data_IF_358914635689
#
_entry.id   IF_358914635689
#
_cell.length_a   1.000
_cell.length_b   1.000
_cell.length_c   1.000
_cell.angle_alpha   90.00
_cell.angle_beta   90.00
_cell.angle_gamma   90.00
#
_symmetry.space_group_name_H-M   'P 1'
#
loop_
_entity.id
_entity.type
_entity.pdbx_description
1 polymer ?
#
# COMPACT_ATOMS: atom_id res chain seq x y z
N UNK A 1 58.71 17.33 4.28
CA UNK A 1 58.79 16.85 3.22
C UNK A 1 57.15 15.85 2.67
N UNK A 2 56.23 16.51 2.83
CA UNK A 2 55.01 15.64 2.73
C UNK A 2 55.03 14.59 1.37
N UNK A 3 55.36 13.73 0.86
CA UNK A 3 55.17 13.12 -0.51
C UNK A 3 53.44 13.45 -0.66
N UNK A 4 52.86 14.11 -1.51
CA UNK A 4 51.57 14.40 -2.38
C UNK A 4 51.67 13.12 -2.92
N UNK A 5 51.16 11.72 -2.42
CA UNK A 5 50.49 10.54 -3.32
C UNK A 5 49.60 11.15 -4.25
N UNK A 6 49.86 11.45 -5.60
CA UNK A 6 48.58 12.24 -6.97
C UNK A 6 47.94 10.49 -6.87
N UNK A 7 46.73 10.80 -6.83
CA UNK A 7 45.85 9.60 -7.68
C UNK A 7 46.02 9.00 -8.87
N UNK A 8 46.34 8.17 -8.90
CA UNK A 8 46.63 7.50 -10.65
C UNK A 8 45.34 7.63 -11.87
N UNK A 9 45.67 8.32 -12.83
CA UNK A 9 44.92 7.70 -13.73
C UNK A 9 44.02 6.45 -13.97
N UNK A 10 44.99 5.20 -13.80
CA UNK A 10 44.55 4.04 -14.33
C UNK A 10 43.67 3.64 -12.92
N UNK A 11 43.67 4.27 -11.50
CA UNK A 11 42.90 4.13 -10.49
C UNK A 11 41.42 4.66 -10.38
N UNK A 12 41.66 5.84 -11.31
CA UNK A 12 39.74 6.60 -11.46
C UNK A 12 39.56 5.49 -12.48
N UNK A 13 40.30 4.91 -13.56
CA UNK A 13 39.83 4.18 -14.84
C UNK A 13 38.87 3.03 -14.21
N UNK A 14 39.72 2.37 -13.31
CA UNK A 14 39.51 1.06 -12.64
C UNK A 14 37.68 0.60 -11.60
N UNK A 15 37.93 2.03 -10.96
CA UNK A 15 36.97 2.95 -10.07
C UNK A 15 35.63 2.66 -11.19
N UNK A 16 35.67 3.68 -12.30
CA UNK A 16 34.00 3.82 -12.97
C UNK A 16 34.36 2.33 -13.28
N UNK A 17 34.89 1.84 -14.04
CA UNK A 17 34.43 0.27 -14.73
C UNK A 17 33.70 -1.04 -13.34
N UNK A 18 34.42 -0.61 -12.12
CA UNK A 18 34.18 -1.04 -11.15
C UNK A 18 32.77 -0.97 -11.36
N UNK A 19 32.30 0.22 -10.52
CA UNK A 19 31.26 0.85 -10.13
C UNK A 19 29.68 0.87 -11.66
N UNK A 20 30.40 0.76 -12.99
CA UNK A 20 29.31 1.26 -14.27
C UNK A 20 29.16 -0.87 -13.85
N UNK A 21 29.69 -1.99 -13.65
CA UNK A 21 29.69 -3.04 -13.21
C UNK A 21 28.68 -3.11 -12.44
N UNK A 22 28.78 -3.49 -11.19
CA UNK A 22 28.05 -3.23 -10.23
C UNK A 22 26.92 -2.62 -10.23
N UNK A 23 26.34 -1.33 -11.06
CA UNK A 23 25.21 -0.15 -11.35
C UNK A 23 24.48 -0.88 -12.23
N UNK A 24 25.02 -1.91 -13.16
CA UNK A 24 23.99 -2.68 -14.33
C UNK A 24 23.53 -3.61 -13.99
N UNK A 25 24.22 -4.47 -12.34
CA UNK A 25 22.91 -5.52 -11.91
C UNK A 25 22.55 -4.99 -10.51
N UNK A 26 23.00 -4.09 -10.05
CA UNK A 26 22.44 -3.51 -8.87
C UNK A 26 21.08 -2.67 -9.08
N UNK A 27 20.94 -1.82 -9.88
CA UNK A 27 19.62 -1.00 -10.34
C UNK A 27 18.50 -1.93 -10.50
N UNK A 28 18.56 -2.45 -11.60
CA UNK A 28 17.36 -3.93 -11.89
C UNK A 28 16.59 -4.46 -10.33
N UNK A 29 17.47 -5.04 -10.03
CA UNK A 29 17.23 -5.61 -8.16
C UNK A 29 16.77 -4.74 -7.47
N UNK A 30 17.38 -3.61 -7.13
CA UNK A 30 16.53 -2.20 -6.42
C UNK A 30 15.02 -2.00 -6.93
N UNK A 31 14.75 -2.00 -8.33
CA UNK A 31 13.44 -1.80 -8.37
C UNK A 31 12.62 -3.01 -8.54
N UNK A 32 12.63 -4.13 -8.35
CA UNK A 32 12.06 -5.44 -7.87
C UNK A 32 12.09 -5.12 -6.25
N UNK A 33 12.76 -5.21 -5.65
CA UNK A 33 12.77 -4.69 -3.71
C UNK A 33 11.68 -4.06 -3.58
N UNK A 34 11.71 -2.63 -4.56
CA UNK A 34 11.09 -1.66 -3.98
C UNK A 34 9.38 -1.97 -4.20
N UNK A 35 9.31 -2.07 -5.82
CA UNK A 35 8.00 -2.57 -5.79
C UNK A 35 7.07 -3.91 -4.34
N UNK A 36 8.75 -5.14 -4.58
CA UNK A 36 7.75 -6.14 -3.50
C UNK A 36 7.71 -5.14 -2.56
N UNK A 37 8.48 -4.26 -1.76
CA UNK A 37 7.96 -3.62 -0.80
C UNK A 37 6.62 -2.67 -0.54
N UNK A 38 6.17 -2.40 -1.83
CA UNK A 38 5.20 -1.20 -2.08
C UNK A 38 4.33 -2.49 -1.91
N UNK A 39 4.08 -3.77 -2.65
CA UNK A 39 3.09 -4.82 -2.76
C UNK A 39 3.12 -5.01 -1.44
N UNK A 40 4.46 -5.63 -0.38
CA UNK A 40 3.60 -5.71 0.84
C UNK A 40 3.41 -4.88 1.95
N UNK A 41 3.24 -3.83 1.66
CA UNK A 41 2.68 -2.52 2.52
C UNK A 41 1.09 -2.33 1.84
N UNK A 42 1.03 -2.67 0.78
CA UNK A 42 -0.59 -2.64 0.01
C UNK A 42 -1.34 -3.74 1.15
N UNK A 43 -0.65 -4.87 1.07
CA UNK A 43 -1.46 -6.24 2.13
C UNK A 43 -1.32 -6.03 3.19
N UNK A 44 -0.35 -5.54 3.90
CA UNK A 44 -0.82 -4.58 5.46
C UNK A 44 -1.83 -3.79 5.78
N UNK A 45 -2.07 -3.15 4.82
CA UNK A 45 -2.98 -2.11 4.71
C UNK A 45 -4.50 -2.53 4.47
N UNK A 46 -4.18 -3.63 3.20
CA UNK A 46 -5.75 -4.33 3.20
C UNK A 46 -6.17 -5.45 4.39
N UNK A 47 -4.98 -5.83 5.05
CA UNK A 47 -5.50 -6.38 6.45
C UNK A 47 -5.98 -5.86 7.24
N UNK A 48 -5.45 -5.00 7.63
CA UNK A 48 -6.01 -3.57 8.68
C UNK A 48 -7.28 -3.61 8.50
N UNK A 49 -7.89 -2.83 7.12
CA UNK A 49 -9.05 -2.43 6.58
C UNK A 49 -10.29 -3.84 7.30
N UNK A 50 -9.39 -5.17 6.53
CA UNK A 50 -10.54 -6.34 6.70
C UNK A 50 -10.59 -6.54 8.42
N UNK A 51 -9.14 -6.12 9.08
CA UNK A 51 -9.74 -6.65 10.75
C UNK A 51 -10.56 -5.40 11.40
N UNK A 52 -10.05 -4.25 10.89
CA UNK A 52 -11.21 -3.40 11.45
C UNK A 52 -12.58 -3.20 11.31
N UNK A 53 -13.09 -3.52 9.47
CA UNK A 53 -14.27 -3.74 9.38
C UNK A 53 -14.84 -4.71 9.89
N UNK A 54 -14.25 -6.18 10.00
CA UNK A 54 -14.92 -7.34 10.76
C UNK A 54 -15.44 -6.74 12.53
N UNK A 55 -14.56 -5.90 13.50
CA UNK A 55 -14.36 -5.69 14.24
C UNK A 55 -16.09 -4.37 14.24
N UNK A 56 -15.78 -3.82 13.46
CA UNK A 56 -16.63 -3.00 13.39
C UNK A 56 -18.02 -2.93 12.88
N UNK A 57 -17.81 -4.42 12.34
CA UNK A 57 -19.33 -4.79 12.13
C UNK A 57 -19.90 -6.03 13.07
N UNK A 58 -19.16 -6.19 14.43
CA UNK A 58 -19.14 -6.80 15.33
C UNK A 58 -19.77 -5.45 16.38
N UNK A 59 -19.48 -4.63 16.49
CA UNK A 59 -19.55 -3.82 17.47
C UNK A 59 -20.98 -2.90 16.85
N UNK A 60 -20.93 -2.70 15.71
CA UNK A 60 -21.94 -2.33 14.95
C UNK A 60 -23.54 -3.13 15.32
N UNK A 61 -23.19 -4.72 15.24
CA UNK A 61 -24.73 -5.65 15.51
C UNK A 61 -24.07 -5.55 17.27
N UNK A 62 -23.50 -5.00 17.97
CA UNK A 62 -24.08 -4.94 19.30
C UNK A 62 -24.96 -3.44 19.88
N UNK A 63 -25.03 -2.60 18.57
CA UNK A 63 -25.46 -1.50 19.07
C UNK A 63 -24.60 -0.12 19.25
N UNK A 64 -23.41 -0.56 18.98
CA UNK A 64 -22.40 0.38 18.58
C UNK A 64 -22.43 2.04 17.73
N UNK A 65 -22.96 3.01 18.64
CA UNK A 65 -23.28 3.85 17.39
C UNK A 65 -22.58 4.81 16.74
N UNK A 66 -21.12 4.88 17.59
CA UNK A 66 -19.74 5.26 16.88
C UNK A 66 -18.87 4.20 16.26
N UNK A 67 -19.78 2.92 15.88
CA UNK A 67 -19.31 2.49 14.27
C UNK A 67 -19.66 2.87 13.44
N UNK A 68 -18.47 2.58 12.09
CA UNK A 68 -18.59 3.50 11.07
C UNK A 68 -19.79 2.46 9.88
N UNK A 69 -20.65 3.40 9.44
CA UNK A 69 -21.77 2.62 8.65
C UNK A 69 -21.07 2.10 7.47
N UNK A 70 -21.10 1.04 6.96
CA UNK A 70 -20.82 0.22 5.89
C UNK A 70 -21.97 -0.18 4.96
N UNK A 71 -23.31 0.29 4.85
CA UNK A 71 -24.13 -0.19 4.29
C UNK A 71 -24.60 0.30 2.93
N UNK A 72 -23.89 0.76 1.98
CA UNK A 72 -23.88 1.81 0.99
C UNK A 72 -23.68 0.88 -0.29
N UNK A 73 -24.02 1.43 -1.22
CA UNK A 73 -24.23 0.45 -2.99
C UNK A 73 -22.57 0.71 -2.91
N UNK A 74 -21.65 1.32 -2.70
CA UNK A 74 -20.21 0.99 -3.06
C UNK A 74 -19.89 1.52 -1.68
N UNK A 75 -19.15 0.96 -0.82
CA UNK A 75 -17.94 0.94 0.54
C UNK A 75 -16.77 0.52 -0.12
N UNK A 76 -16.19 0.61 -1.33
CA UNK A 76 -14.77 0.51 -1.60
C UNK A 76 -14.39 1.66 -1.76
N UNK A 77 -14.68 2.81 -1.13
CA UNK A 77 -13.87 4.16 -1.92
C UNK A 77 -13.15 4.48 -0.42
N UNK A 78 -12.46 5.59 -0.40
CA UNK A 78 -11.18 5.94 0.44
C UNK A 78 -11.87 6.77 1.60
N UNK A 79 -13.03 7.50 1.55
CA UNK A 79 -13.44 7.95 2.95
C UNK A 79 -14.43 6.72 3.40
N UNK A 80 -14.77 6.28 3.05
CA UNK A 80 -15.44 5.00 4.06
C UNK A 80 -14.10 4.13 4.77
N UNK A 81 -13.56 4.11 4.36
CA UNK A 81 -12.01 3.08 4.44
C UNK A 81 -11.28 3.53 5.27
N UNK A 82 -10.94 5.09 5.50
CA UNK A 82 -10.01 5.63 5.77
C UNK A 82 -9.91 5.07 7.71
N UNK A 83 -11.35 5.50 8.23
CA UNK A 83 -11.08 5.05 9.58
C UNK A 83 -10.18 3.91 10.31
N UNK A 84 -10.63 3.13 9.30
CA UNK A 84 -9.72 1.28 9.58
C UNK A 84 -8.07 1.50 9.52
N UNK A 85 -7.70 2.89 9.15
CA UNK A 85 -6.20 3.12 8.76
C UNK A 85 -5.60 3.85 9.78
N UNK A 86 -4.38 3.58 10.40
CA UNK A 86 -3.61 4.82 10.57
C UNK A 86 -2.27 5.14 10.03
N UNK A 87 -1.89 6.26 10.12
CA UNK A 87 -0.36 6.85 9.41
C UNK A 87 -0.62 6.64 7.67
N UNK A 88 -1.33 6.34 6.95
CA UNK A 88 -1.47 6.33 5.75
C UNK A 88 -2.65 6.82 5.52
N UNK A 89 -2.54 7.48 4.11
CA UNK A 89 -4.04 8.24 3.33
C UNK A 89 -4.59 6.91 2.26
N UNK A 90 -5.97 6.65 2.36
CA UNK A 90 -6.13 6.28 0.96
C UNK A 90 -6.96 7.07 0.57
N UNK A 91 -6.62 7.03 -1.10
CA UNK A 91 -6.88 7.99 -2.31
C UNK A 91 -7.62 6.93 -3.41
N UNK A 92 -8.91 7.55 -4.20
CA UNK A 92 -9.69 7.38 -5.44
C UNK A 92 -8.77 7.66 -6.29
N UNK A 93 -7.60 8.08 -6.35
CA UNK A 93 -6.62 8.31 -8.35
C UNK A 93 -5.46 7.47 -7.79
N UNK A 94 -4.43 8.00 -8.36
CA UNK A 94 -3.18 6.92 -8.55
C UNK A 94 -2.48 7.81 -7.38
N UNK A 95 -1.80 6.91 -6.63
CA UNK A 95 -0.79 7.46 -5.45
C UNK A 95 0.26 8.45 -5.94
N UNK A 96 0.11 9.72 -5.19
CA UNK A 96 1.12 10.17 -5.82
C UNK A 96 2.50 10.41 -4.89
N UNK A 97 2.54 9.20 -3.54
CA UNK A 97 3.34 9.28 -2.76
C UNK A 97 3.26 8.00 -1.65
N UNK A 98 4.55 7.74 -0.73
CA UNK A 98 4.82 6.15 -0.54
C UNK A 98 3.59 6.14 0.46
N UNK A 99 3.00 6.63 1.16
CA UNK A 99 2.10 6.84 1.98
C UNK A 99 0.29 7.00 2.12
N UNK A 100 0.64 6.40 -0.17
CA UNK A 100 -0.57 6.76 -0.41
C UNK A 100 -0.94 5.16 -0.84
N UNK A 101 -2.28 4.94 -0.89
CA UNK A 101 -2.70 3.87 -1.74
C UNK A 101 -3.98 4.12 -2.25
N UNK A 102 -4.67 3.34 -3.53
CA UNK A 102 -5.43 3.27 -3.72
C UNK A 102 -6.54 2.55 -3.53
N UNK A 103 -7.49 2.78 -3.00
CA UNK A 103 -8.76 2.47 -3.07
C UNK A 103 -9.59 2.30 -4.17
N UNK A 104 -10.05 1.00 -4.87
CA UNK A 104 -10.60 0.80 -5.69
C UNK A 104 -11.08 -0.36 -5.92
N UNK A 105 -12.65 -0.91 -7.10
CA UNK A 105 -13.40 -1.50 -6.99
C UNK A 105 -14.78 -1.65 -6.39
N UNK A 106 -15.90 -2.00 -6.65
CA UNK A 106 -17.41 -2.24 -6.26
C UNK A 106 -17.74 -3.13 -4.75
N UNK A 107 -18.21 -2.57 -3.93
CA UNK A 107 -18.85 -3.49 -2.86
C UNK A 107 -20.36 -2.93 -2.63
N UNK A 108 -21.03 -3.60 -2.84
CA UNK A 108 -22.29 -3.28 -2.56
C UNK A 108 -23.11 -4.10 -1.05
N UNK A 109 -22.83 -3.07 -0.04
CA UNK A 109 -23.21 -3.46 1.36
C UNK A 109 -24.66 -3.07 1.35
N UNK A 110 -25.58 -2.90 0.40
CA UNK A 110 -27.41 -2.92 0.53
C UNK A 110 -27.76 -3.51 0.53
N UNK A 111 -27.34 -5.18 0.42
CA UNK A 111 -28.49 -6.30 0.15
C UNK A 111 -28.12 -6.81 1.55
N UNK A 112 -29.43 -7.73 2.28
CA UNK A 112 -29.08 -8.29 3.30
C UNK A 112 -28.61 -9.78 3.97
N UNK A 113 -28.37 -10.37 2.42
CA UNK A 113 -27.26 -11.30 2.51
C UNK A 113 -25.89 -11.46 2.35
N UNK A 114 -25.15 -10.11 1.85
CA UNK A 114 -24.01 -9.79 1.85
C UNK A 114 -23.55 -9.04 2.76
N UNK A 115 -22.51 -10.08 3.53
CA UNK A 115 -21.55 -9.81 4.79
C UNK A 115 -20.62 -9.34 4.68
N UNK A 116 -20.21 -9.73 3.09
CA UNK A 116 -18.48 -9.73 3.17
C UNK A 116 -18.20 -9.00 1.74
N UNK A 117 -17.43 -8.19 0.95
CA UNK A 117 -17.44 -7.26 -0.25
C UNK A 117 -15.84 -7.53 0.02
N UNK A 118 -15.31 -7.26 -1.09
CA UNK A 118 -13.95 -7.55 -1.68
C UNK A 118 -13.31 -5.82 -2.39
N UNK A 119 -12.48 -5.02 -1.86
CA UNK A 119 -11.94 -4.05 -2.01
C UNK A 119 -10.38 -4.12 -2.67
N UNK A 120 -9.95 -3.31 -3.48
CA UNK A 120 -8.40 -3.42 -4.00
C UNK A 120 -7.95 -2.26 -3.39
N UNK A 121 -7.19 -2.32 -2.59
CA UNK A 121 -5.94 -1.76 -2.53
C UNK A 121 -4.79 -1.78 -3.17
N UNK A 122 -4.08 -0.43 -3.86
CA UNK A 122 -2.88 -0.27 -4.70
C UNK A 122 -1.98 0.89 -4.08
N UNK A 123 -0.65 0.05 -3.82
CA UNK A 123 0.54 1.08 -3.44
C UNK A 123 0.72 1.68 -5.24
N UNK A 124 1.82 3.03 -5.25
CA UNK A 124 2.27 3.72 -6.43
C UNK A 124 3.21 2.77 -7.08
N UNK A 125 2.43 2.15 -8.20
CA UNK A 125 3.22 1.45 -9.09
C UNK A 125 3.10 -0.24 -8.36
N UNK A 126 2.11 -0.57 -7.74
CA UNK A 126 2.02 -1.57 -7.35
C UNK A 126 0.98 -2.63 -7.97
N UNK A 127 0.64 -4.23 -7.98
CA UNK A 127 -0.36 -4.51 -8.12
C UNK A 127 -1.52 -4.24 -6.76
N UNK A 128 -2.62 -4.55 -6.88
CA UNK A 128 -3.87 -4.29 -6.30
C UNK A 128 -4.12 -5.30 -5.98
N UNK A 129 -4.12 -5.38 -4.17
CA UNK A 129 -4.15 -6.12 -2.79
C UNK A 129 -5.79 -6.32 -2.69
N UNK A 130 -6.20 -7.19 -2.40
CA UNK A 130 -7.41 -7.80 -2.14
C UNK A 130 -7.47 -7.71 -0.69
N UNK A 131 -8.57 -6.57 -0.30
CA UNK A 131 -9.05 -6.49 1.06
C UNK A 131 -10.89 -6.60 1.10
N UNK A 132 -10.81 -7.73 2.11
CA UNK A 132 -12.37 -8.36 2.75
C UNK A 132 -12.64 -6.98 3.51
N UNK A 133 -13.90 -6.65 3.12
CA UNK A 133 -14.79 -5.33 4.10
C UNK A 133 -15.97 -6.16 3.95
N UNK A 134 -16.08 -6.47 5.76
CA UNK A 134 -17.27 -6.67 6.65
C UNK A 134 -18.65 -5.58 6.73
N UNK A 135 -19.89 -5.47 6.17
CA UNK A 135 -20.59 -4.99 5.85
C UNK A 135 -21.58 -4.62 7.01
N UNK A 136 -21.02 -3.39 8.10
CA UNK A 136 -21.33 -3.12 8.97
C UNK A 136 -22.85 -2.12 8.83
N UNK A 137 -23.86 -2.51 8.61
CA UNK A 137 -25.70 -1.45 8.50
C UNK A 137 -25.67 -0.68 9.43
#
# INVERSE_FOLDING_TARGET
>A
MNKQRGFTLIELVVVIIILGVLSAVAVPKFIDLSTDAKNAAAKGVAGSISSGTSINFAAKAAGNLSAVTLGQANVCTATLLQPFVSGITLVAATPSGDSQFLVSGTGDCTGTSTTTVSCSITASAGAAQPAAVFCAR
#
